data_IF_400870725548
#
_entry.id   IF_400870725548
#
_cell.length_a   1.000
_cell.length_b   1.000
_cell.length_c   1.000
_cell.angle_alpha   90.00
_cell.angle_beta   90.00
_cell.angle_gamma   90.00
#
_symmetry.space_group_name_H-M   'P 1'
#
loop_
_entity.id
_entity.type
_entity.pdbx_description
1 polymer ?
#
# COMPACT_ATOMS: atom_id res chain seq x y z
N UNK A 1 -37.47 -47.96 -16.11
CA UNK A 1 -37.15 -47.12 -14.71
C UNK A 1 -35.74 -47.71 -13.66
N UNK A 2 -35.21 -48.93 -14.33
CA UNK A 2 -34.20 -49.21 -13.75
C UNK A 2 -32.70 -48.01 -14.07
N UNK A 3 -32.54 -47.69 -15.37
CA UNK A 3 -31.87 -47.18 -15.84
C UNK A 3 -31.16 -45.69 -14.98
N UNK A 4 -32.36 -44.92 -14.59
CA UNK A 4 -32.24 -43.34 -14.18
C UNK A 4 -32.12 -44.25 -12.45
N UNK A 5 -32.20 -44.86 -11.99
CA UNK A 5 -31.93 -45.19 -10.80
C UNK A 5 -30.38 -45.29 -10.20
N UNK A 6 -29.90 -45.93 -11.73
CA UNK A 6 -28.39 -46.23 -11.88
C UNK A 6 -27.44 -44.87 -12.45
N UNK A 7 -28.13 -43.86 -12.85
CA UNK A 7 -27.31 -42.58 -13.27
C UNK A 7 -27.52 -41.66 -12.17
N UNK A 8 -28.62 -41.72 -11.39
CA UNK A 8 -28.56 -41.06 -9.95
C UNK A 8 -27.43 -41.32 -8.59
N UNK A 9 -27.08 -43.08 -8.18
CA UNK A 9 -26.29 -43.38 -7.91
C UNK A 9 -25.18 -43.04 -8.14
N UNK A 10 -24.71 -42.93 -9.17
CA UNK A 10 -23.23 -42.33 -10.10
C UNK A 10 -22.72 -40.85 -9.35
N UNK A 11 -24.04 -40.25 -9.72
CA UNK A 11 -24.19 -38.34 -9.88
C UNK A 11 -24.05 -38.71 -8.22
N UNK A 12 -24.55 -39.17 -7.15
CA UNK A 12 -24.53 -39.23 -5.75
C UNK A 12 -22.62 -39.45 -5.06
N UNK A 13 -22.83 -40.44 -5.59
CA UNK A 13 -20.80 -40.86 -5.58
C UNK A 13 -19.89 -39.93 -5.82
N UNK A 14 -20.15 -39.08 -7.48
CA UNK A 14 -19.46 -38.11 -7.54
C UNK A 14 -19.65 -36.79 -6.87
N UNK A 15 -20.43 -36.64 -6.31
CA UNK A 15 -20.49 -35.36 -4.94
C UNK A 15 -19.37 -35.81 -3.94
N UNK A 16 -20.09 -36.88 -3.14
CA UNK A 16 -19.08 -37.23 -2.17
C UNK A 16 -17.69 -37.50 -2.32
N UNK A 17 -17.09 -37.70 -3.15
CA UNK A 17 -16.17 -38.15 -3.65
C UNK A 17 -15.32 -36.31 -3.95
N UNK A 18 -16.12 -35.41 -4.58
CA UNK A 18 -15.50 -34.05 -4.58
C UNK A 18 -15.48 -33.30 -3.27
N UNK A 19 -16.31 -33.62 -2.21
CA UNK A 19 -17.08 -33.12 -0.89
C UNK A 19 -15.07 -33.49 -0.71
N UNK A 20 -14.91 -35.31 -0.37
CA UNK A 20 -13.77 -35.54 0.24
C UNK A 20 -12.41 -34.75 -0.15
N UNK A 21 -12.32 -34.53 -1.08
CA UNK A 21 -11.24 -34.11 -2.05
C UNK A 21 -11.12 -32.69 -1.69
N UNK A 22 -12.07 -31.95 -1.65
CA UNK A 22 -12.02 -30.81 -1.18
C UNK A 22 -10.91 -30.21 0.14
N UNK A 23 -10.86 -30.74 0.80
CA UNK A 23 -10.01 -30.24 2.14
C UNK A 23 -8.46 -30.45 1.81
N UNK A 24 -8.40 -31.11 0.56
CA UNK A 24 -6.60 -31.89 0.40
C UNK A 24 -5.69 -30.49 -0.66
N UNK A 25 -6.92 -29.48 -1.22
CA UNK A 25 -6.52 -28.59 -1.84
C UNK A 25 -5.95 -27.26 -0.88
N UNK A 26 -4.69 -27.15 -0.31
CA UNK A 26 -4.52 -26.11 0.15
C UNK A 26 -4.56 -24.50 -0.75
N UNK A 27 -5.82 -24.08 0.07
CA UNK A 27 -5.94 -22.67 -0.72
C UNK A 27 -4.95 -21.60 -0.30
N UNK A 28 -4.03 -21.37 -1.06
CA UNK A 28 -2.48 -20.70 -1.07
C UNK A 28 -4.01 -19.24 -1.06
N UNK A 29 -3.81 -18.94 -0.09
CA UNK A 29 -4.45 -17.48 0.03
C UNK A 29 -2.79 -16.87 -0.56
N UNK A 30 -2.87 -16.10 -1.62
CA UNK A 30 -1.38 -15.68 -2.13
C UNK A 30 -1.83 -14.20 -1.35
N UNK A 31 -1.63 -13.70 -0.82
CA UNK A 31 -1.57 -12.22 0.16
C UNK A 31 -0.99 -11.68 -1.22
N UNK A 32 -1.86 -10.78 -2.14
CA UNK A 32 -0.90 -10.20 -2.85
C UNK A 32 -0.20 -9.14 -2.41
N UNK A 33 0.88 -9.23 -2.10
CA UNK A 33 2.01 -8.40 -1.65
C UNK A 33 2.12 -7.98 -3.49
N UNK A 34 1.18 -6.89 -3.13
CA UNK A 34 1.47 -5.35 -4.50
C UNK A 34 2.76 -4.97 -3.56
N UNK A 35 3.68 -5.03 -3.98
CA UNK A 35 5.40 -4.67 -3.21
C UNK A 35 4.75 -2.92 -3.34
N UNK A 36 5.42 -2.80 -1.80
CA UNK A 36 5.03 -1.66 -1.15
C UNK A 36 5.17 -1.70 0.38
N UNK A 37 6.51 -1.13 0.73
CA UNK A 37 6.52 -1.04 2.51
C UNK A 37 5.38 -0.29 3.36
N UNK A 38 4.60 -0.68 4.20
CA UNK A 38 3.48 -0.07 4.91
C UNK A 38 3.59 0.65 5.71
N UNK A 39 3.12 1.87 6.04
CA UNK A 39 3.72 2.82 6.96
C UNK A 39 2.13 3.69 7.55
N UNK A 40 2.05 3.70 8.56
CA UNK A 40 1.46 5.15 9.32
C UNK A 40 1.74 5.61 10.50
N UNK A 41 1.06 6.45 11.12
CA UNK A 41 1.31 7.77 11.43
C UNK A 41 0.69 9.77 11.38
N UNK A 42 1.41 10.22 12.68
CA UNK A 42 1.20 11.27 12.60
C UNK A 42 2.08 11.91 11.93
N UNK A 43 2.08 12.91 10.85
CA UNK A 43 2.30 14.12 10.25
C UNK A 43 2.65 15.11 11.26
N UNK A 44 4.41 15.14 10.96
CA UNK A 44 4.86 15.71 12.33
C UNK A 44 5.21 17.42 11.06
N UNK A 45 5.28 17.41 10.09
CA UNK A 45 6.09 18.69 9.51
C UNK A 45 5.73 18.33 8.03
N UNK A 46 5.81 18.72 6.80
CA UNK A 46 6.05 19.11 5.66
C UNK A 46 7.13 19.96 5.12
N UNK A 47 7.67 19.73 4.38
CA UNK A 47 8.87 20.90 3.57
C UNK A 47 8.80 20.43 2.08
N UNK A 48 8.52 21.75 1.80
CA UNK A 48 8.18 21.72 0.01
C UNK A 48 9.72 21.19 -0.40
N UNK A 49 9.75 20.32 -1.38
CA UNK A 49 11.08 20.43 -2.33
C UNK A 49 11.23 21.21 -3.26
N UNK A 50 11.86 22.52 -3.06
CA UNK A 50 11.60 23.66 -4.15
C UNK A 50 12.53 23.77 -5.30
N UNK A 51 13.32 22.83 -5.38
CA UNK A 51 14.08 22.39 -6.64
C UNK A 51 13.31 21.30 -7.50
N UNK A 52 12.52 20.29 -6.76
CA UNK A 52 11.78 19.39 -7.36
C UNK A 52 10.49 19.99 -8.12
N UNK A 53 10.37 19.61 -9.64
CA UNK A 53 9.50 19.96 -11.07
C UNK A 53 8.04 19.44 -10.65
N UNK A 54 7.72 18.37 -10.09
CA UNK A 54 6.72 17.42 -9.72
C UNK A 54 5.89 17.75 -8.71
N UNK A 55 6.95 19.04 -7.94
CA UNK A 55 5.69 19.53 -6.92
C UNK A 55 5.82 18.44 -5.27
N UNK A 56 6.90 18.08 -5.38
CA UNK A 56 7.11 17.07 -4.26
C UNK A 56 7.42 18.08 -3.15
N UNK A 57 7.09 17.07 -1.77
CA UNK A 57 7.24 17.30 -0.72
C UNK A 57 7.64 16.36 0.19
N UNK A 58 8.87 16.76 1.00
CA UNK A 58 9.08 15.81 1.93
C UNK A 58 8.14 16.02 3.38
N UNK A 59 8.09 14.42 4.05
CA UNK A 59 7.02 14.32 5.07
C UNK A 59 7.53 14.21 6.26
N UNK A 60 7.39 14.33 7.29
CA UNK A 60 7.98 13.59 8.70
C UNK A 60 6.92 13.41 9.05
N UNK A 61 7.11 11.38 9.34
CA UNK A 61 5.88 11.24 10.15
C UNK A 61 6.49 10.29 11.45
N UNK A 62 5.27 10.51 12.26
CA UNK A 62 5.75 9.53 13.41
C UNK A 62 5.30 8.62 13.95
N UNK A 63 5.35 7.61 13.35
CA UNK A 63 4.44 6.25 13.71
C UNK A 63 5.01 5.17 14.79
N UNK A 64 3.81 3.86 14.61
CA UNK A 64 4.18 3.00 15.81
C UNK A 64 5.98 2.28 14.40
N UNK A 65 7.24 1.72 15.73
CA UNK A 65 8.01 0.82 15.14
C UNK A 65 8.80 1.70 14.07
N UNK A 66 9.12 1.04 12.93
CA UNK A 66 9.96 1.39 11.90
C UNK A 66 9.14 2.47 10.38
N UNK A 67 7.81 3.04 11.23
CA UNK A 67 6.74 3.31 10.36
C UNK A 67 7.06 4.80 10.24
N UNK A 68 8.49 5.30 11.74
CA UNK A 68 8.81 6.99 11.80
C UNK A 68 9.95 6.78 10.86
N UNK A 69 9.88 8.66 10.00
CA UNK A 69 10.85 8.99 9.42
C UNK A 69 10.48 9.52 8.21
N UNK A 70 11.32 10.05 7.46
CA UNK A 70 10.73 10.84 6.34
C UNK A 70 10.61 10.27 4.86
N UNK A 71 9.26 10.67 4.22
CA UNK A 71 9.21 10.02 3.26
C UNK A 71 8.92 11.43 1.68
N UNK A 72 9.41 10.90 0.73
CA UNK A 72 8.74 11.76 -0.36
C UNK A 72 7.06 11.78 -0.79
N UNK A 73 6.50 12.61 -0.34
CA UNK A 73 5.37 12.94 -1.31
C UNK A 73 4.99 13.85 -2.10
N UNK A 74 5.15 13.03 -3.67
CA UNK A 74 4.54 14.05 -4.58
C UNK A 74 3.21 13.92 -4.93
N UNK A 75 2.54 15.03 -5.84
CA UNK A 75 1.48 15.87 -6.23
C UNK A 75 1.05 14.13 -6.97
N UNK A 76 2.12 13.58 -7.39
CA UNK A 76 0.97 11.89 -8.29
C UNK A 76 0.46 10.61 -7.33
N UNK A 77 0.77 10.90 -5.89
CA UNK A 77 0.02 10.11 -5.10
C UNK A 77 -1.70 9.47 -5.00
N UNK A 78 -1.71 8.15 -5.25
CA UNK A 78 -2.94 7.63 -5.19
C UNK A 78 -3.84 8.50 -3.80
N UNK A 79 -4.69 9.50 -3.56
CA UNK A 79 -5.50 9.33 -2.39
C UNK A 79 -6.70 8.05 -2.04
N UNK A 80 -7.53 7.92 -0.89
CA UNK A 80 -7.93 7.20 -1.00
C UNK A 80 -9.96 8.10 -0.59
N UNK A 81 -8.88 9.33 -0.53
CA UNK A 81 -10.15 10.59 -0.14
C UNK A 81 -9.87 11.90 -0.41
N UNK A 82 -10.82 12.50 -0.88
CA UNK A 82 -10.51 13.55 -1.15
C UNK A 82 -9.45 14.84 0.26
N UNK A 83 -8.46 14.19 1.06
CA UNK A 83 -8.63 14.84 1.90
C UNK A 83 -6.77 15.30 2.11
N UNK A 84 -6.87 16.29 1.73
CA UNK A 84 -5.23 17.48 1.62
C UNK A 84 -4.77 16.70 3.30
N UNK A 85 -3.13 16.45 2.51
CA UNK A 85 -2.34 16.08 3.55
C UNK A 85 -1.86 17.22 4.08
N UNK A 86 -1.69 17.60 5.41
CA UNK A 86 -1.65 18.85 6.20
C UNK A 86 -0.87 17.91 7.72
N UNK A 87 -0.37 18.81 8.32
CA UNK A 87 0.69 18.65 9.65
C UNK A 87 -0.36 18.24 10.16
N UNK A 88 -0.17 17.21 11.46
CA UNK A 88 -1.35 16.66 12.60
C UNK A 88 -1.98 15.82 11.78
N UNK A 89 -2.35 15.65 10.91
CA UNK A 89 -3.33 14.49 10.35
C UNK A 89 -2.49 13.23 10.25
N UNK A 90 -2.96 12.14 10.09
CA UNK A 90 -3.12 10.82 10.23
C UNK A 90 -3.00 9.85 9.35
N UNK A 91 -1.81 9.38 8.69
CA UNK A 91 -1.98 8.84 7.52
C UNK A 91 -1.79 7.17 7.58
N UNK A 92 -1.85 6.56 6.47
CA UNK A 92 -1.89 5.18 6.68
C UNK A 92 -2.10 4.92 4.92
N UNK A 93 -0.56 4.05 4.72
CA UNK A 93 -0.51 3.86 3.37
C UNK A 93 0.77 2.97 2.94
N UNK A 94 1.45 3.23 1.44
CA UNK A 94 2.20 2.61 0.79
C UNK A 94 3.37 3.28 0.63
N UNK A 95 4.90 2.94 0.87
CA UNK A 95 5.72 3.81 -0.17
C UNK A 95 6.69 2.54 -0.83
N UNK A 96 7.66 3.11 -1.54
CA UNK A 96 8.93 2.66 -2.40
C UNK A 96 9.77 2.60 -1.50
N UNK A 97 11.15 1.97 -1.69
CA UNK A 97 12.53 2.82 -1.15
C UNK A 97 13.11 3.46 -2.22
N UNK A 98 12.44 4.05 -2.71
CA UNK A 98 13.10 5.48 -3.98
C UNK A 98 12.61 6.55 -3.22
N UNK A 99 13.55 7.64 -3.85
CA UNK A 99 13.27 9.24 -3.62
C UNK A 99 13.95 10.20 -3.17
N UNK A 100 13.96 11.63 -3.74
CA UNK A 100 14.99 12.34 -3.27
C UNK A 100 14.03 14.04 -3.34
N UNK A 101 14.36 14.57 -2.69
CA UNK A 101 14.00 15.69 -2.08
C UNK A 101 15.17 16.68 -2.57
N UNK A 102 15.00 17.48 -3.35
CA UNK A 102 15.68 18.85 -3.74
C UNK A 102 15.20 20.09 -3.08
N UNK A 103 15.88 20.70 -2.45
CA UNK A 103 15.86 21.97 -1.82
C UNK A 103 16.74 22.95 -2.22
N UNK A 104 16.20 24.44 -2.64
CA UNK A 104 16.85 25.53 -3.06
C UNK A 104 16.92 26.04 -4.30
N UNK A 105 17.40 26.82 -4.69
CA UNK A 105 16.92 27.70 -5.70
C UNK A 105 17.92 27.30 -7.07
N UNK A 106 17.19 27.05 -8.59
CA UNK A 106 17.70 26.20 -9.58
C UNK A 106 19.19 27.67 -10.02
N UNK A 107 20.23 27.03 -9.88
CA UNK A 107 20.95 25.76 -10.01
C UNK A 107 20.97 25.68 -9.23
N UNK A 108 21.44 25.33 -7.81
CA UNK A 108 22.12 25.41 -6.85
C UNK A 108 21.22 24.90 -6.37
N UNK A 109 20.56 23.17 -5.86
CA UNK A 109 20.25 22.70 -5.46
C UNK A 109 20.44 21.78 -4.68
N UNK A 110 20.08 21.36 -3.15
CA UNK A 110 20.84 20.12 -2.29
C UNK A 110 19.84 19.37 -1.69
N UNK A 111 20.43 18.01 -1.92
CA UNK A 111 19.44 17.42 -1.38
C UNK A 111 19.28 17.02 0.07
N UNK A 112 17.89 16.68 0.64
CA UNK A 112 17.19 16.95 1.68
C UNK A 112 16.78 15.50 2.32
N UNK A 113 17.30 14.37 2.92
CA UNK A 113 17.81 13.25 3.56
C UNK A 113 15.97 12.87 3.58
N UNK A 114 15.96 12.00 2.94
CA UNK A 114 14.67 10.65 2.77
C UNK A 114 15.17 9.58 3.71
N UNK A 115 14.52 9.26 4.78
CA UNK A 115 15.36 7.97 5.39
C UNK A 115 14.07 7.10 5.26
N UNK A 116 13.27 6.59 4.38
CA UNK A 116 12.25 5.27 4.33
C UNK A 116 11.71 5.73 2.56
N UNK A 117 11.72 6.48 2.25
CA UNK A 117 11.60 6.56 0.51
C UNK A 117 9.96 7.80 0.15
N UNK A 118 9.61 7.03 -1.31
CA UNK A 118 8.20 7.19 -2.00
C UNK A 118 7.06 7.35 -1.84
N UNK A 119 6.09 7.84 -0.86
CA UNK A 119 4.84 7.57 -0.89
C UNK A 119 4.04 7.56 -2.39
N UNK A 120 3.47 6.29 -2.50
CA UNK A 120 2.41 5.77 -3.53
C UNK A 120 1.26 6.14 -3.62
N UNK A 121 0.98 5.69 -2.20
CA UNK A 121 -1.00 5.24 -1.88
C UNK A 121 -0.99 5.85 -0.18
N UNK A 122 -2.18 6.84 -0.07
CA UNK A 122 -2.04 7.61 1.16
C UNK A 122 -3.90 6.95 1.24
N UNK A 123 -4.33 6.70 3.36
CA UNK A 123 -5.61 7.49 3.24
C UNK A 123 -5.67 7.98 4.47
N UNK A 124 -6.30 8.83 4.39
CA UNK A 124 -6.10 9.57 6.05
C UNK A 124 -7.24 9.95 6.41
N UNK A 125 -7.00 9.41 7.73
CA UNK A 125 -8.01 9.74 8.65
C UNK A 125 -8.45 11.00 9.81
N UNK A 126 -9.51 11.53 9.44
CA UNK A 126 -9.95 13.35 10.22
C UNK A 126 -10.09 12.81 12.17
#
# INVERSE_FOLDING_TARGET
MQNILVDLKKLILLILICLIISPLFPYTETEASVGGNYFGGRILSMVSCTCNTDGSSQVTIKGPGSSSGTYLYSSSVKTYARNSVKPSSFLLGKYSSAGVCLIGVAPKCTELPISKGTINYIGTSF
#
